data_IF_019760893749
#
_entry.id   IF_019760893749
#
_cell.length_a   1.000
_cell.length_b   1.000
_cell.length_c   1.000
_cell.angle_alpha   90.00
_cell.angle_beta   90.00
_cell.angle_gamma   90.00
#
_symmetry.space_group_name_H-M   'P 1'
#
loop_
_entity.id
_entity.type
_entity.pdbx_description
1 polymer ?
#
# COMPACT_ATOMS: atom_id res chain seq x y z
N UNK A 1 -10.18 9.92 8.07
CA UNK A 1 -11.20 9.10 7.25
C UNK A 1 -11.94 8.63 8.24
N UNK A 2 -13.83 9.22 7.00
CA UNK A 2 -14.98 8.80 7.94
C UNK A 2 -14.88 7.60 7.11
N UNK A 3 -15.97 7.03 7.54
CA UNK A 3 -16.08 5.21 7.29
C UNK A 3 -16.47 5.34 6.00
N UNK A 4 -16.91 6.19 5.42
CA UNK A 4 -17.47 6.09 4.02
C UNK A 4 -16.45 6.13 2.88
N UNK A 5 -15.10 6.85 3.26
CA UNK A 5 -14.23 7.14 2.79
C UNK A 5 -12.79 6.17 2.58
N UNK A 6 -13.40 5.10 3.62
CA UNK A 6 -12.51 3.93 3.78
C UNK A 6 -13.29 3.25 3.11
N UNK A 7 -14.49 2.62 2.95
CA UNK A 7 -15.10 1.82 2.06
C UNK A 7 -15.05 2.31 0.63
N UNK A 8 -15.15 3.44 0.30
CA UNK A 8 -15.19 3.56 -1.41
C UNK A 8 -13.19 3.82 -1.48
N UNK A 9 -12.48 3.50 -0.28
CA UNK A 9 -10.83 3.05 -1.03
C UNK A 9 -10.73 1.88 -1.06
N UNK A 10 -11.44 0.79 -0.23
CA UNK A 10 -11.29 -0.62 -0.39
C UNK A 10 -12.05 -1.32 -1.64
N UNK A 11 -13.22 -0.64 -1.91
CA UNK A 11 -13.86 -0.96 -2.95
C UNK A 11 -13.51 -0.69 -4.51
N UNK A 12 -12.33 0.51 -4.28
CA UNK A 12 -11.55 0.56 -5.86
C UNK A 12 -10.24 0.35 -5.48
N UNK A 13 -9.42 -0.35 -4.38
CA UNK A 13 -8.68 -1.60 -4.65
C UNK A 13 -9.10 -2.89 -5.19
N UNK A 14 -9.85 -2.91 -4.32
CA UNK A 14 -11.10 -3.87 -4.59
C UNK A 14 -11.54 -4.44 -6.62
N UNK A 15 -12.15 -3.11 -6.80
CA UNK A 15 -12.12 -3.34 -8.38
C UNK A 15 -11.05 -3.06 -8.84
N UNK A 16 -9.89 -2.37 -8.72
CA UNK A 16 -8.46 -2.29 -9.59
C UNK A 16 -7.99 -3.45 -9.44
N UNK A 17 -7.51 -4.33 -8.71
CA UNK A 17 -6.96 -5.42 -8.47
C UNK A 17 -8.09 -6.47 -9.65
N UNK A 18 -9.29 -6.85 -9.43
CA UNK A 18 -10.12 -7.40 -10.46
C UNK A 18 -9.92 -7.11 -11.70
N UNK A 19 -9.88 -6.33 -12.19
CA UNK A 19 -9.24 -5.36 -13.19
C UNK A 19 -8.20 -5.82 -13.66
N UNK A 20 -6.66 -5.45 -13.13
CA UNK A 20 -5.35 -6.50 -13.49
C UNK A 20 -5.63 -7.39 -13.59
N UNK A 21 -5.96 -8.66 -12.83
CA UNK A 21 -6.51 -10.30 -12.96
C UNK A 21 -7.70 -10.50 -14.40
N UNK A 22 -8.13 -9.49 -14.51
CA UNK A 22 -8.76 -10.11 -15.77
C UNK A 22 -8.36 -9.75 -16.83
N UNK A 23 -7.22 -8.56 -17.10
CA UNK A 23 -6.76 -8.20 -18.30
C UNK A 23 -5.49 -9.13 -18.07
N UNK A 24 -4.80 -9.94 -16.93
CA UNK A 24 -3.65 -10.47 -16.91
C UNK A 24 -2.92 -9.72 -16.79
N UNK A 25 -2.55 -8.87 -16.82
CA UNK A 25 -1.46 -7.28 -16.29
C UNK A 25 -0.97 -7.93 -14.42
N UNK A 26 -0.02 -8.12 -15.03
CA UNK A 26 1.21 -7.92 -13.26
C UNK A 26 1.18 -6.58 -12.79
N UNK A 27 0.89 -6.29 -11.49
CA UNK A 27 0.93 -5.61 -10.23
C UNK A 27 0.94 -5.75 -9.07
N UNK A 28 1.81 -4.69 -8.59
CA UNK A 28 2.00 -4.59 -7.17
C UNK A 28 1.31 -2.90 -6.41
N UNK A 29 0.63 -2.98 -5.58
CA UNK A 29 0.56 -1.99 -4.66
C UNK A 29 0.77 -1.62 -3.57
N UNK A 30 0.98 -0.78 -3.17
CA UNK A 30 1.56 0.32 -1.59
C UNK A 30 0.53 1.52 -1.82
N UNK A 31 0.48 2.15 -0.05
CA UNK A 31 -0.21 3.10 0.11
C UNK A 31 0.84 4.27 -0.03
N UNK A 32 0.46 5.50 -0.79
CA UNK A 32 1.99 6.17 -0.46
C UNK A 32 1.28 7.28 0.66
N UNK A 33 0.20 7.53 1.09
CA UNK A 33 -0.01 8.41 2.46
C UNK A 33 -1.21 7.62 3.24
N UNK A 34 -1.13 7.70 4.63
CA UNK A 34 -1.76 7.45 5.87
C UNK A 34 -3.00 6.68 5.59
N UNK A 35 -3.75 5.48 5.12
CA UNK A 35 -4.93 5.19 5.16
C UNK A 35 -5.38 4.13 6.68
N UNK A 36 -6.24 4.23 7.03
CA UNK A 36 -6.62 3.73 8.01
C UNK A 36 -7.59 2.48 7.80
N UNK A 37 -7.07 1.16 7.56
CA UNK A 37 -7.66 0.05 7.48
C UNK A 37 -7.81 0.03 8.94
N UNK A 38 -8.80 0.33 9.20
CA UNK A 38 -9.53 -0.09 10.47
C UNK A 38 -9.71 -2.11 10.58
N UNK A 39 -9.04 -2.87 10.80
CA UNK A 39 -9.45 -3.74 10.34
C UNK A 39 -10.34 -4.53 12.17
N UNK A 40 -10.04 -3.84 12.76
CA UNK A 40 -11.07 -3.74 14.09
C UNK A 40 -12.32 -3.88 13.99
N UNK A 41 -12.73 -2.94 12.85
CA UNK A 41 -14.34 -2.76 12.78
C UNK A 41 -14.76 -3.54 11.65
N UNK A 42 -15.54 -4.43 12.43
CA UNK A 42 -16.17 -5.57 11.19
C UNK A 42 -16.05 -6.00 9.77
N UNK A 43 -16.55 -4.70 9.74
CA UNK A 43 -17.08 -4.42 7.85
C UNK A 43 -16.31 -4.46 7.58
N UNK A 44 -15.37 -3.83 7.80
CA UNK A 44 -14.10 -3.17 6.94
C UNK A 44 -13.43 -4.87 6.67
N UNK A 45 -13.29 -5.38 8.07
CA UNK A 45 -12.23 -6.66 8.02
C UNK A 45 -12.50 -7.93 7.32
N UNK A 46 -14.18 -7.56 6.84
CA UNK A 46 -14.54 -9.02 6.21
C UNK A 46 -14.15 -8.01 4.58
N UNK A 47 -14.35 -6.88 4.21
CA UNK A 47 -14.17 -6.32 3.22
C UNK A 47 -12.83 -6.51 2.24
N UNK A 48 -12.03 -5.95 3.37
CA UNK A 48 -10.45 -6.10 3.98
C UNK A 48 -10.02 -7.84 3.30
N UNK A 49 -10.39 -8.49 3.95
CA UNK A 49 -10.63 -9.92 3.38
C UNK A 49 -10.29 -10.49 2.12
N UNK A 50 -11.21 -9.75 1.27
CA UNK A 50 -11.59 -9.78 -0.22
C UNK A 50 -10.35 -9.35 -1.27
N UNK A 51 -9.40 -8.51 -0.25
CA UNK A 51 -8.33 -8.16 -1.12
C UNK A 51 -7.00 -8.61 -1.27
N UNK A 52 -6.43 -8.56 -2.72
CA UNK A 52 -5.57 -9.36 -2.43
C UNK A 52 -4.23 -9.11 -2.02
N UNK A 53 -3.44 -9.80 -0.70
CA UNK A 53 -2.80 -9.09 0.02
C UNK A 53 -1.49 -9.45 -0.64
N UNK A 54 -1.34 -10.65 -1.19
CA UNK A 54 -0.06 -10.97 -1.42
C UNK A 54 0.37 -10.02 -2.66
N UNK A 55 -0.61 -8.96 -3.58
CA UNK A 55 0.44 -7.73 -4.19
C UNK A 55 0.43 -6.69 -3.77
N UNK A 56 0.07 -6.81 -2.44
CA UNK A 56 0.09 -5.34 -1.88
C UNK A 56 1.43 -5.16 -0.95
N UNK A 57 2.27 -4.37 -1.47
CA UNK A 57 3.33 -3.80 -0.37
C UNK A 57 2.81 -3.23 1.13
N UNK A 58 3.55 -3.83 2.27
CA UNK A 58 3.09 -3.77 3.28
C UNK A 58 1.97 -2.95 3.79
N UNK A 59 0.67 -3.43 3.70
CA UNK A 59 -0.95 -2.56 3.25
C UNK A 59 -0.98 -2.18 4.81
N UNK A 60 -0.40 -2.32 6.04
CA UNK A 60 -0.30 -1.56 6.86
C UNK A 60 0.32 -0.37 7.12
N UNK A 61 1.23 -0.13 6.54
CA UNK A 61 2.11 0.95 6.29
C UNK A 61 2.25 1.79 5.22
N UNK A 62 1.97 2.99 5.31
CA UNK A 62 2.28 3.91 3.96
C UNK A 62 3.85 4.36 3.80
N UNK A 63 4.00 4.74 2.69
CA UNK A 63 5.20 5.18 2.39
C UNK A 63 5.75 6.70 3.24
N UNK A 64 4.54 7.10 3.52
CA UNK A 64 4.53 8.15 4.26
C UNK A 64 4.81 8.16 5.87
N UNK A 65 4.42 7.09 6.45
CA UNK A 65 4.45 6.59 7.69
C UNK A 65 5.96 6.41 7.45
N UNK A 66 6.47 4.98 6.73
CA UNK A 66 7.43 4.36 6.44
C UNK A 66 8.74 5.69 6.89
N UNK A 67 8.72 6.55 6.12
CA UNK A 67 9.85 7.77 6.14
C UNK A 67 9.91 8.52 7.48
N UNK A 68 8.95 8.72 7.85
CA UNK A 68 8.40 9.26 9.50
C UNK A 68 9.30 8.56 10.33
N UNK A 69 8.70 7.24 10.56
CA UNK A 69 9.27 6.86 11.67
C UNK A 69 10.90 5.81 11.15
N UNK A 70 11.42 5.92 10.28
CA UNK A 70 12.60 5.73 9.91
C UNK A 70 13.88 6.89 9.92
N UNK A 71 12.92 8.38 10.22
CA UNK A 71 13.51 9.76 10.01
C UNK A 71 14.43 10.20 8.52
N UNK A 72 13.20 9.14 7.67
CA UNK A 72 14.30 9.88 6.30
C UNK A 72 13.45 10.59 5.42
N UNK A 73 12.39 11.97 6.00
CA UNK A 73 12.44 13.00 5.78
C UNK A 73 13.75 13.95 5.12
N UNK A 74 13.05 14.94 4.13
CA UNK A 74 14.27 15.88 3.76
C UNK A 74 14.57 16.93 4.80
N UNK A 75 13.59 17.13 5.68
CA UNK A 75 14.18 18.06 7.07
C UNK A 75 12.63 18.21 8.01
N UNK A 76 12.55 18.55 8.99
CA UNK A 76 12.28 18.83 9.91
C UNK A 76 10.97 19.93 9.83
N UNK A 77 11.36 20.63 8.82
CA UNK A 77 9.59 22.13 8.11
C UNK A 77 9.61 20.65 6.51
N UNK A 78 9.93 19.83 6.04
CA UNK A 78 9.76 19.29 4.92
C UNK A 78 9.21 17.94 5.34
N UNK A 79 8.38 16.92 5.38
CA UNK A 79 8.23 16.33 5.77
C UNK A 79 8.41 15.15 4.33
N UNK A 80 8.15 15.61 2.84
CA UNK A 80 8.54 14.76 2.34
C UNK A 80 9.57 13.80 2.36
N UNK A 81 9.58 12.37 1.65
CA UNK A 81 11.22 11.65 1.81
C UNK A 81 12.08 12.24 0.88
N UNK A 82 13.27 11.91 2.03
CA UNK A 82 14.50 12.68 1.24
C UNK A 82 14.58 11.38 -0.13
N UNK A 83 15.96 11.63 -0.48
CA UNK A 83 16.51 10.62 -1.54
C UNK A 83 16.63 9.15 -1.16
N UNK A 84 17.32 9.08 0.01
CA UNK A 84 17.46 8.05 0.76
C UNK A 84 15.94 7.25 1.46
N UNK A 85 15.50 7.88 1.67
CA UNK A 85 13.99 7.76 1.61
C UNK A 85 12.81 7.09 0.85
N UNK A 86 13.60 7.42 -0.54
CA UNK A 86 13.02 6.83 -1.96
C UNK A 86 13.64 5.47 -2.20
N UNK A 87 15.12 5.26 -1.84
CA UNK A 87 16.02 4.88 -2.37
C UNK A 87 15.33 3.41 -1.07
N UNK A 88 15.47 3.39 0.18
CA UNK A 88 15.18 2.87 0.89
C UNK A 88 13.92 2.14 0.84
N UNK A 89 12.94 2.48 0.44
CA UNK A 89 11.77 1.77 -0.14
C UNK A 89 11.45 1.26 -1.07
N UNK A 90 12.09 1.70 -2.50
CA UNK A 90 11.84 1.15 -3.10
C UNK A 90 13.18 -0.29 -3.55
N UNK A 91 14.18 -0.11 -2.44
CA UNK A 91 14.66 -1.74 -2.04
C UNK A 91 14.06 -2.44 -2.15
N UNK A 92 13.28 -2.04 -0.58
CA UNK A 92 12.25 -3.25 -0.07
C UNK A 92 11.22 -3.47 -0.61
N UNK A 93 10.42 -2.71 -1.45
CA UNK A 93 9.68 -2.69 -2.62
C UNK A 93 9.93 -3.99 -3.79
N UNK A 94 10.93 -3.63 -4.14
CA UNK A 94 11.77 -4.17 -5.63
C UNK A 94 12.30 -5.60 -4.86
N UNK A 95 12.82 -6.38 -3.17
CA UNK A 95 12.54 -7.33 -2.67
C UNK A 95 11.08 -8.09 -2.33
N UNK A 96 10.24 -7.51 -2.45
CA UNK A 96 8.95 -7.91 -2.07
C UNK A 96 8.28 -8.56 -3.63
N UNK A 97 8.62 -7.16 -4.70
CA UNK A 97 8.10 -8.04 -5.81
C UNK A 97 9.56 -9.49 -6.37
N UNK A 98 10.22 -9.47 -6.10
CA UNK A 98 11.11 -10.31 -6.61
C UNK A 98 10.85 -11.71 -5.24
N UNK A 99 10.49 -11.50 -4.07
CA UNK A 99 10.20 -12.98 -3.20
C UNK A 99 9.03 -13.20 -3.48
N UNK A 100 7.82 -12.55 -3.84
CA UNK A 100 6.86 -12.73 -3.98
C UNK A 100 6.39 -13.30 -5.83
N UNK A 101 7.24 -13.10 -6.40
CA UNK A 101 7.31 -13.56 -8.16
C UNK A 101 5.67 -12.91 -8.75
N UNK A 102 6.36 -11.38 -8.21
CA UNK A 102 4.89 -10.77 -8.50
C UNK A 102 5.09 -10.08 -9.92
N UNK A 103 6.56 -10.24 -11.06
CA UNK A 103 6.28 -9.79 -12.16
C UNK A 103 5.47 -10.48 -13.30
N UNK A 104 4.68 -11.77 -12.50
CA UNK A 104 3.40 -12.26 -13.56
C UNK A 104 2.71 -12.33 -13.20
N UNK A 105 1.50 -12.61 -13.97
CA UNK A 105 0.24 -12.95 -12.80
C UNK A 105 -0.34 -14.17 -12.41
#
# INVERSE_FOLDING_TARGET
IDNNGIMRYIDNVFDLQNYFKLKQIPYVMYNALPNTFNIKIKDFADIYKALDLKRFFKPQTSHYEFVISEKLISSKSDPHPSVKGHQEWTEQLKEFIDANNLRTI
#
